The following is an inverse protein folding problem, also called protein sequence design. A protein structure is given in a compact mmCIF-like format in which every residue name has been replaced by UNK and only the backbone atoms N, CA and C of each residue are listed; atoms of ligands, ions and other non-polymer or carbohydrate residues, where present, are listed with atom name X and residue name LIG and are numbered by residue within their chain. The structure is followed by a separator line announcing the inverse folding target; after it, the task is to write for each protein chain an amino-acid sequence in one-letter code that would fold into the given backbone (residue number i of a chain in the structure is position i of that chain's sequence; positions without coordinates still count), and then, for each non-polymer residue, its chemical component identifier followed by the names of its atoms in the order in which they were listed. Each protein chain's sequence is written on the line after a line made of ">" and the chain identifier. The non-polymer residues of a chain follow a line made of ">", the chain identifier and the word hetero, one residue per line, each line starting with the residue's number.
data_IF_518809660494
#
_entry.id   IF_518809660494
#
_cell.length_a   1.000
_cell.length_b   1.000
_cell.length_c   1.000
_cell.angle_alpha   90.00
_cell.angle_beta   90.00
_cell.angle_gamma   90.00
#
_symmetry.space_group_name_H-M   'P 1'
#
loop_
_entity.id
_entity.type
_entity.pdbx_description
1 polymer ?
#
# COMPACT_ATOMS: atom_id res chain seq x y z
N UNK A 1 -25.65 -33.79 -42.06
CA UNK A 1 -23.69 -34.73 -42.28
C UNK A 1 -24.24 -35.14 -41.02
N UNK A 2 -24.13 -36.88 -40.68
CA UNK A 2 -24.08 -37.12 -39.37
C UNK A 2 -22.57 -37.50 -39.28
N UNK A 3 -21.69 -36.88 -38.45
CA UNK A 3 -20.44 -37.92 -38.23
C UNK A 3 -20.23 -38.54 -36.99
N UNK A 4 -20.36 -40.13 -36.66
CA UNK A 4 -20.74 -40.69 -35.47
C UNK A 4 -18.74 -40.15 -34.59
N UNK A 5 -18.93 -39.97 -33.52
CA UNK A 5 -17.12 -39.65 -33.01
C UNK A 5 -16.92 -39.99 -31.82
N UNK A 6 -16.51 -41.20 -31.41
CA UNK A 6 -15.88 -42.03 -30.81
C UNK A 6 -15.72 -41.65 -29.81
N UNK A 7 -16.79 -42.43 -28.29
CA UNK A 7 -16.32 -42.12 -26.88
C UNK A 7 -15.37 -42.22 -26.11
N UNK A 8 -14.36 -42.17 -26.84
CA UNK A 8 -13.23 -42.49 -25.86
C UNK A 8 -12.01 -41.65 -26.24
N UNK A 9 -12.23 -39.93 -26.63
CA UNK A 9 -11.80 -39.15 -26.33
C UNK A 9 -12.51 -38.23 -25.52
N UNK A 10 -11.70 -38.40 -24.20
CA UNK A 10 -11.57 -37.54 -23.27
C UNK A 10 -11.92 -36.03 -23.06
N UNK A 11 -12.70 -35.93 -22.08
CA UNK A 11 -13.41 -35.07 -21.07
C UNK A 11 -12.44 -33.74 -21.24
N UNK A 12 -14.20 -33.02 -21.08
CA UNK A 12 -13.98 -31.45 -20.88
C UNK A 12 -12.85 -30.49 -20.66
N UNK A 13 -13.12 -29.29 -21.78
CA UNK A 13 -12.47 -28.34 -21.94
C UNK A 13 -12.79 -27.73 -20.68
N UNK A 14 -11.72 -26.40 -20.20
CA UNK A 14 -11.63 -24.97 -20.11
C UNK A 14 -11.47 -24.26 -21.14
N UNK A 15 -12.58 -23.42 -20.91
CA UNK A 15 -12.30 -22.47 -22.39
C UNK A 15 -12.04 -20.94 -21.58
N UNK A 16 -10.55 -20.92 -21.38
CA UNK A 16 -10.73 -18.86 -21.76
C UNK A 16 -10.48 -18.52 -22.36
N UNK A 17 -11.81 -17.40 -23.05
CA UNK A 17 -11.79 -16.87 -23.68
C UNK A 17 -11.16 -15.01 -23.89
N UNK A 18 -10.12 -15.15 -24.07
CA UNK A 18 -9.36 -13.75 -24.24
C UNK A 18 -10.10 -12.94 -25.48
N UNK A 19 -10.99 -11.80 -25.14
CA UNK A 19 -11.34 -10.79 -26.15
C UNK A 19 -10.28 -10.15 -26.73
N UNK A 20 -10.17 -9.98 -27.76
CA UNK A 20 -9.06 -9.36 -29.08
C UNK A 20 -7.74 -9.02 -28.75
N UNK A 21 -7.24 -10.44 -29.20
CA UNK A 21 -5.92 -9.78 -29.96
C UNK A 21 -5.61 -11.40 -30.29
N UNK A 22 -5.49 -11.73 -31.66
CA UNK A 22 -5.16 -13.42 -32.13
C UNK A 22 -3.41 -13.36 -31.78
N UNK A 23 -3.10 -14.02 -30.71
CA UNK A 23 -1.94 -14.97 -30.81
C UNK A 23 -1.89 -15.51 -30.12
N UNK A 24 -1.19 -16.76 -30.72
CA UNK A 24 -1.06 -18.37 -30.05
C UNK A 24 0.73 -18.51 -29.59
N UNK A 25 0.81 -18.82 -28.49
CA UNK A 25 2.21 -19.60 -28.24
C UNK A 25 2.41 -20.53 -27.53
N UNK A 26 3.33 -21.46 -27.86
CA UNK A 26 4.06 -22.51 -27.41
C UNK A 26 4.77 -22.08 -26.40
N UNK A 27 5.49 -22.68 -25.09
CA UNK A 27 6.51 -23.32 -24.75
C UNK A 27 6.30 -23.32 -23.00
N UNK A 28 7.80 -23.96 -22.36
CA UNK A 28 7.27 -24.46 -21.22
C UNK A 28 8.79 -24.30 -20.35
N UNK A 29 8.67 -24.51 -19.34
CA UNK A 29 9.70 -25.35 -18.05
C UNK A 29 8.58 -25.25 -16.48
N UNK A 30 8.97 -26.26 -15.99
CA UNK A 30 8.64 -26.78 -14.65
C UNK A 30 10.37 -27.25 -14.11
N UNK A 31 11.25 -27.06 -13.14
CA UNK A 31 12.48 -27.25 -12.98
C UNK A 31 11.40 -28.99 -12.07
N UNK A 32 12.05 -30.05 -12.56
CA UNK A 32 12.03 -30.82 -11.18
C UNK A 32 11.46 -32.58 -11.67
N UNK A 33 10.58 -32.31 -13.05
CA UNK A 33 9.59 -33.62 -12.86
C UNK A 33 8.88 -33.98 -14.18
N UNK A 34 8.82 -34.44 -15.19
CA UNK A 34 8.01 -34.48 -16.50
C UNK A 34 6.53 -35.27 -16.34
N UNK A 35 5.31 -34.98 -16.13
CA UNK A 35 4.38 -35.49 -15.87
C UNK A 35 4.08 -35.21 -17.57
N UNK A 36 3.56 -37.01 -17.76
CA UNK A 36 2.63 -37.30 -18.63
C UNK A 36 1.53 -37.32 -19.13
N UNK A 37 0.71 -37.62 -17.87
CA UNK A 37 -0.26 -37.71 -18.02
C UNK A 37 -1.09 -36.94 -16.64
N UNK A 38 -2.32 -36.39 -17.00
CA UNK A 38 -3.15 -35.90 -16.39
C UNK A 38 -3.45 -36.84 -14.45
N UNK A 39 -2.98 -37.81 -14.80
CA UNK A 39 -2.65 -38.63 -13.39
C UNK A 39 -1.62 -39.10 -12.60
N UNK A 40 -0.73 -38.31 -13.69
CA UNK A 40 0.61 -37.90 -12.72
C UNK A 40 1.10 -36.96 -11.98
N UNK A 41 -0.29 -36.05 -11.65
CA UNK A 41 -0.55 -34.96 -11.00
C UNK A 41 -0.17 -35.20 -9.40
N UNK A 42 0.47 -35.23 -8.63
CA UNK A 42 0.64 -35.85 -6.98
C UNK A 42 -1.10 -35.30 -6.50
N UNK A 43 -1.76 -35.94 -5.78
CA UNK A 43 -2.86 -35.64 -5.30
C UNK A 43 -2.75 -34.79 -3.87
N UNK A 44 -1.82 -34.12 -3.80
CA UNK A 44 -1.96 -33.06 -2.76
C UNK A 44 -1.24 -31.10 -3.64
N UNK A 45 -1.75 -30.28 -2.97
CA UNK A 45 -1.76 -29.14 -3.81
C UNK A 45 -0.56 -28.40 -4.73
N UNK A 46 -1.68 -29.11 -5.91
CA UNK A 46 -0.06 -28.44 -7.12
C UNK A 46 -0.22 -27.26 -7.52
N UNK A 47 1.17 -26.30 -7.18
CA UNK A 47 1.65 -24.68 -7.90
C UNK A 47 2.07 -25.52 -9.65
N UNK A 48 1.43 -24.54 -10.06
CA UNK A 48 1.62 -24.47 -11.62
C UNK A 48 2.08 -22.79 -11.86
N UNK A 49 3.22 -22.56 -12.63
CA UNK A 49 3.66 -21.01 -13.15
C UNK A 49 3.62 -21.15 -14.47
N UNK A 50 2.51 -20.01 -14.23
CA UNK A 50 2.10 -19.63 -16.40
C UNK A 50 2.99 -18.77 -16.19
N UNK A 51 4.02 -18.73 -17.53
CA UNK A 51 5.08 -17.31 -18.10
C UNK A 51 4.01 -16.85 -19.27
N UNK A 52 3.70 -15.55 -19.41
CA UNK A 52 3.34 -15.16 -20.66
C UNK A 52 4.08 -13.64 -20.79
N UNK A 53 4.89 -13.78 -21.73
CA UNK A 53 5.68 -12.76 -22.61
C UNK A 53 7.01 -12.53 -20.70
N UNK A 54 7.37 -11.21 -20.52
CA UNK A 54 8.64 -11.44 -19.66
C UNK A 54 7.66 -11.47 -17.76
N UNK A 55 6.21 -11.71 -17.77
CA UNK A 55 5.77 -11.98 -16.83
C UNK A 55 5.49 -13.23 -16.11
N UNK A 56 5.99 -13.90 -14.65
CA UNK A 56 5.78 -15.10 -14.26
C UNK A 56 4.60 -14.44 -13.04
N UNK A 57 3.59 -15.57 -13.54
CA UNK A 57 2.30 -15.84 -13.23
C UNK A 57 2.39 -17.67 -12.46
N UNK A 58 2.43 -17.63 -11.25
CA UNK A 58 1.70 -18.57 -10.36
C UNK A 58 0.74 -18.68 -9.62
N UNK A 59 0.26 -20.08 -10.16
CA UNK A 59 -1.03 -20.42 -9.81
C UNK A 59 -1.16 -21.70 -9.05
N UNK A 60 -2.31 -21.60 -7.92
CA UNK A 60 -2.23 -22.70 -6.75
C UNK A 60 -3.41 -23.20 -7.17
N UNK A 61 -4.06 -24.58 -7.65
CA UNK A 61 -4.61 -25.30 -8.02
C UNK A 61 -4.86 -26.58 -6.58
N UNK A 62 -6.37 -26.31 -6.73
CA UNK A 62 -6.72 -27.73 -5.62
C UNK A 62 -7.79 -28.71 -6.41
N UNK A 63 -7.57 -29.49 -6.65
CA UNK A 63 -7.85 -30.97 -7.62
C UNK A 63 -9.06 -31.77 -6.59
N UNK A 64 -10.40 -31.61 -6.55
CA UNK A 64 -11.36 -32.49 -5.79
C UNK A 64 -11.89 -33.41 -6.76
N UNK A 65 -11.70 -34.85 -6.76
CA UNK A 65 -12.18 -35.75 -7.67
C UNK A 65 -11.76 -35.02 -9.06
N UNK A 66 -12.97 -35.03 -10.05
CA UNK A 66 -12.89 -34.76 -11.69
C UNK A 66 -12.62 -33.22 -12.17
N UNK A 67 -12.70 -32.47 -10.85
CA UNK A 67 -12.71 -30.66 -10.66
C UNK A 67 -11.56 -30.35 -10.43
N UNK A 68 -11.36 -29.89 -11.25
CA UNK A 68 -10.01 -28.82 -10.49
C UNK A 68 -10.70 -26.92 -10.26
N UNK A 69 -10.47 -26.20 -9.34
CA UNK A 69 -10.56 -24.97 -8.78
C UNK A 69 -9.23 -24.38 -8.45
N UNK A 70 -9.07 -23.25 -9.40
CA UNK A 70 -8.22 -22.20 -8.70
C UNK A 70 -8.29 -21.96 -7.29
N UNK A 71 -7.59 -21.98 -6.15
CA UNK A 71 -7.78 -21.36 -4.83
C UNK A 71 -7.40 -20.06 -4.75
N UNK A 72 -6.21 -19.87 -5.89
CA UNK A 72 -5.04 -18.67 -5.31
C UNK A 72 -4.36 -18.50 -6.62
N UNK A 73 -3.97 -17.54 -6.95
CA UNK A 73 -3.24 -17.06 -7.70
C UNK A 73 -2.40 -15.90 -7.50
N UNK A 74 -1.16 -15.86 -7.73
CA UNK A 74 0.32 -14.45 -7.70
C UNK A 74 1.24 -14.31 -8.60
N UNK A 75 0.68 -12.81 -9.45
CA UNK A 75 1.40 -12.90 -10.44
C UNK A 75 2.88 -12.00 -10.08
N UNK A 76 3.98 -12.72 -10.46
CA UNK A 76 5.44 -12.07 -10.07
C UNK A 76 5.74 -11.39 -10.97
N UNK A 77 6.08 -9.89 -11.09
CA UNK A 77 6.70 -9.40 -12.17
C UNK A 77 8.22 -9.31 -12.08
N UNK A 78 9.38 -9.11 -12.67
CA UNK A 78 10.40 -8.78 -12.34
C UNK A 78 11.35 -8.04 -13.72
N UNK A 79 10.17 -6.53 -13.06
CA UNK A 79 11.40 -5.54 -13.56
C UNK A 79 11.01 -4.31 -12.79
N UNK A 80 12.38 -3.77 -12.10
CA UNK A 80 12.58 -2.23 -11.31
C UNK A 80 11.77 -1.43 -12.20
N UNK A 81 11.42 -1.54 -13.28
CA UNK A 81 10.74 -0.23 -14.05
C UNK A 81 9.26 -0.33 -13.67
N UNK A 82 8.54 -0.82 -12.12
CA UNK A 82 6.85 -1.18 -11.98
C UNK A 82 6.62 0.40 -11.08
N UNK A 83 7.50 1.20 -10.55
CA UNK A 83 7.38 2.08 -9.81
C UNK A 83 6.63 2.58 -10.63
N UNK A 84 6.37 2.97 -12.21
CA UNK A 84 5.64 3.42 -12.99
C UNK A 84 4.01 3.32 -13.25
N UNK A 85 4.39 1.90 -13.41
CA UNK A 85 3.07 1.00 -13.78
C UNK A 85 2.02 0.26 -12.92
N UNK A 86 2.43 0.63 -11.66
CA UNK A 86 1.77 0.70 -10.02
C UNK A 86 0.54 1.34 -9.78
N UNK A 87 0.75 2.59 -10.67
CA UNK A 87 -0.32 3.61 -10.44
C UNK A 87 -1.58 2.63 -11.03
N UNK A 88 -2.64 2.01 -10.41
CA UNK A 88 -3.94 2.14 -11.45
C UNK A 88 -4.44 3.41 -11.66
N UNK A 89 -4.30 3.93 -12.09
CA UNK A 89 -4.80 4.94 -12.91
C UNK A 89 -6.44 5.42 -12.68
N UNK A 90 -7.34 5.43 -11.62
CA UNK A 90 -8.49 5.28 -11.33
C UNK A 90 -8.74 6.54 -12.02
N UNK A 91 -10.26 6.52 -12.96
CA UNK A 91 -10.41 7.50 -13.20
C UNK A 91 -12.33 7.13 -13.41
N UNK A 92 -13.26 7.68 -12.63
CA UNK A 92 -14.45 7.65 -12.64
C UNK A 92 -14.78 9.20 -12.17
N UNK A 93 -16.35 9.34 -12.53
CA UNK A 93 -16.92 9.94 -12.43
C UNK A 93 -18.39 9.57 -11.69
N UNK A 94 -19.09 10.11 -10.56
CA UNK A 94 -20.19 9.69 -10.35
C UNK A 94 -21.27 10.60 -9.83
N UNK A 95 -22.59 10.53 -9.83
CA UNK A 95 -23.20 11.84 -9.59
C UNK A 95 -23.81 11.19 -8.08
N UNK A 96 -23.77 12.70 -7.58
CA UNK A 96 -24.36 12.93 -6.18
C UNK A 96 -25.46 12.39 -6.01
N UNK A 97 -26.19 12.05 -5.12
CA UNK A 97 -27.49 11.62 -4.83
C UNK A 97 -28.52 12.56 -4.67
N UNK A 98 -28.01 13.75 -4.08
CA UNK A 98 -28.40 14.71 -3.81
C UNK A 98 -28.77 16.23 -3.83
N UNK A 99 -27.56 16.02 -5.15
CA UNK A 99 -27.45 17.67 -5.96
C UNK A 99 -26.58 17.30 -7.49
N UNK A 100 -26.84 18.16 -8.22
CA UNK A 100 -27.19 17.79 -9.35
C UNK A 100 -25.36 18.30 -9.87
N UNK A 101 -24.54 17.69 -8.88
CA UNK A 101 -22.94 17.79 -9.54
C UNK A 101 -22.13 16.31 -9.44
N UNK A 102 -21.06 16.16 -10.01
CA UNK A 102 -20.56 15.03 -10.57
C UNK A 102 -19.31 15.14 -9.61
N UNK A 103 -19.26 13.86 -8.72
CA UNK A 103 -17.79 13.70 -8.08
C UNK A 103 -16.96 13.01 -9.38
N UNK A 104 -15.92 13.89 -9.27
CA UNK A 104 -14.58 13.20 -9.84
C UNK A 104 -13.82 13.04 -9.56
N UNK A 105 -12.72 11.85 -10.04
CA UNK A 105 -11.48 11.40 -9.05
C UNK A 105 -10.79 12.05 -8.91
N UNK A 106 -10.27 13.12 -10.31
CA UNK A 106 -9.25 14.09 -10.22
C UNK A 106 -9.06 14.89 -9.70
N UNK A 107 -10.46 15.37 -8.96
CA UNK A 107 -10.99 16.35 -8.20
C UNK A 107 -10.91 16.34 -7.18
N UNK A 108 -10.61 14.86 -6.65
CA UNK A 108 -10.89 14.33 -4.95
C UNK A 108 -9.24 13.29 -4.23
N UNK A 109 -8.77 13.46 -5.44
CA UNK A 109 -7.54 13.10 -4.99
C UNK A 109 -6.15 14.19 -4.89
N UNK A 110 -4.92 13.86 -4.40
CA UNK A 110 -3.99 14.89 -4.21
C UNK A 110 -3.82 15.77 -3.07
N UNK A 111 -4.94 16.23 -2.26
CA UNK A 111 -5.05 17.13 -1.55
C UNK A 111 -5.42 16.62 0.22
N UNK A 112 -6.13 15.60 0.13
CA UNK A 112 -6.13 14.54 1.19
C UNK A 112 -6.56 12.96 0.71
N UNK A 113 -6.28 12.07 1.62
CA UNK A 113 -6.58 10.87 1.80
C UNK A 113 -7.92 10.48 1.79
N UNK A 114 -8.40 10.04 0.74
CA UNK A 114 -9.93 9.49 0.53
C UNK A 114 -10.27 8.08 0.73
N UNK A 115 -11.28 8.07 1.70
CA UNK A 115 -12.02 6.99 2.08
C UNK A 115 -12.93 6.93 1.52
N UNK A 116 -13.47 5.58 0.36
CA UNK A 116 -14.52 5.29 -0.24
C UNK A 116 -15.10 4.21 0.14
N UNK A 117 -16.45 4.22 1.07
CA UNK A 117 -17.15 3.45 1.45
C UNK A 117 -18.44 2.80 1.23
N UNK A 118 -18.63 1.93 0.03
CA UNK A 118 -19.64 1.03 -0.50
C UNK A 118 -20.61 0.49 0.55
N UNK A 119 -21.83 0.38 0.21
CA UNK A 119 -22.50 0.36 0.80
C UNK A 119 -23.88 0.01 0.18
N UNK A 120 -25.13 -0.56 0.27
CA UNK A 120 -26.28 -1.21 0.05
C UNK A 120 -27.42 -1.00 1.05
N UNK A 121 -28.51 0.09 0.03
CA UNK A 121 -29.53 -0.05 1.06
C UNK A 121 -30.46 -0.98 1.45
N UNK A 122 -30.11 -2.05 0.83
CA UNK A 122 -30.79 -3.72 1.42
C UNK A 122 -29.35 -4.41 2.27
N UNK A 123 -28.50 -4.37 2.58
CA UNK A 123 -27.04 -4.33 3.70
C UNK A 123 -27.35 -3.98 4.77
N UNK A 124 -27.69 -4.76 5.99
CA UNK A 124 -28.08 -5.10 7.22
C UNK A 124 -26.70 -4.19 7.78
N UNK A 125 -25.60 -5.11 7.57
CA UNK A 125 -24.53 -4.68 7.92
C UNK A 125 -24.04 -3.31 7.82
N UNK A 126 -24.16 -2.81 6.79
CA UNK A 126 -23.68 -1.52 6.05
C UNK A 126 -24.54 -0.50 6.73
N UNK A 127 -25.61 -0.75 7.79
CA UNK A 127 -26.72 0.11 9.14
C UNK A 127 -25.67 0.50 9.73
N UNK A 128 -24.64 -0.41 10.35
CA UNK A 128 -24.36 -0.52 11.50
C UNK A 128 -22.96 0.33 11.19
N UNK A 129 -22.22 0.50 10.01
CA UNK A 129 -21.26 0.85 9.62
C UNK A 129 -20.92 2.61 9.31
N UNK A 130 -22.43 2.67 8.72
CA UNK A 130 -22.18 4.31 8.52
C UNK A 130 -22.35 4.78 8.96
N UNK A 131 -23.05 4.98 10.43
CA UNK A 131 -22.85 6.27 11.39
C UNK A 131 -21.40 6.24 12.38
N UNK A 132 -21.06 5.23 11.96
CA UNK A 132 -19.70 4.72 13.06
C UNK A 132 -18.34 5.68 11.59
N UNK A 133 -18.86 5.62 10.70
CA UNK A 133 -17.91 6.02 9.12
C UNK A 133 -18.37 7.58 9.42
N UNK A 134 -19.70 8.18 9.78
CA UNK A 134 -19.98 9.10 9.71
C UNK A 134 -19.50 10.25 10.68
N UNK A 135 -19.38 9.39 12.46
CA UNK A 135 -18.38 10.22 13.13
C UNK A 135 -17.21 10.05 13.06
N UNK A 136 -16.33 9.59 12.40
CA UNK A 136 -14.88 9.47 12.19
C UNK A 136 -14.79 10.67 11.02
N UNK A 137 -15.39 10.30 9.85
CA UNK A 137 -15.35 11.89 9.21
C UNK A 137 -15.41 13.16 9.95
N UNK A 138 -16.51 13.26 10.92
CA UNK A 138 -16.09 14.46 12.00
C UNK A 138 -14.99 14.74 13.01
N UNK A 139 -13.96 13.42 13.01
CA UNK A 139 -13.30 13.48 14.16
C UNK A 139 -11.91 13.87 13.18
N UNK A 140 -11.59 13.13 11.66
CA UNK A 140 -10.50 12.86 10.40
C UNK A 140 -10.84 14.04 9.71
N UNK A 141 -10.66 15.71 9.58
CA UNK A 141 -11.95 16.58 8.96
C UNK A 141 -10.29 16.58 7.28
N UNK A 142 -8.97 16.67 7.73
CA UNK A 142 -8.00 16.48 7.00
C UNK A 142 -8.34 14.91 6.14
N UNK A 143 -8.87 14.12 6.55
CA UNK A 143 -9.59 12.60 5.53
C UNK A 143 -10.72 12.94 4.53
N UNK A 144 -11.05 12.72 3.29
CA UNK A 144 -12.18 12.98 2.42
C UNK A 144 -12.85 11.30 2.41
N UNK A 145 -13.77 11.47 3.27
CA UNK A 145 -14.86 10.70 3.37
C UNK A 145 -16.05 10.58 2.73
N UNK A 146 -16.25 9.63 1.69
CA UNK A 146 -17.40 9.48 0.53
C UNK A 146 -17.97 8.15 0.48
N UNK A 147 -19.21 8.02 1.11
CA UNK A 147 -20.64 7.18 0.56
C UNK A 147 -20.42 6.71 -0.37
N UNK A 148 -20.37 5.51 -1.04
CA UNK A 148 -20.20 5.29 -2.75
C UNK A 148 -22.12 4.03 -2.33
N UNK A 149 -22.63 4.42 -3.15
CA UNK A 149 -24.26 3.42 -3.16
C UNK A 149 -23.87 2.79 -3.96
N UNK A 150 -23.79 1.26 -4.15
CA UNK A 150 -24.40 0.28 -4.99
C UNK A 150 -25.29 -0.22 -4.88
N UNK A 151 -25.51 0.00 -6.64
CA UNK A 151 -26.81 -0.48 -7.11
C UNK A 151 -27.90 1.00 -7.00
N UNK A 152 -29.16 0.33 -8.01
CA UNK A 152 -30.05 1.58 -8.05
C UNK A 152 -31.05 1.88 -7.00
N UNK A 153 -30.20 2.75 -5.90
CA UNK A 153 -31.61 2.79 -5.12
C UNK A 153 -31.35 4.12 -5.53
N UNK A 154 -32.53 4.61 -5.19
CA UNK A 154 -32.97 6.19 -5.50
C UNK A 154 -32.56 7.41 -4.54
N UNK A 155 -32.59 8.52 -4.78
CA UNK A 155 -32.55 9.42 -3.70
C UNK A 155 -33.16 9.42 -2.49
N UNK A 156 -34.73 9.15 -2.69
CA UNK A 156 -35.62 9.28 -1.54
C UNK A 156 -34.69 8.42 -0.40
N UNK A 157 -34.78 6.97 -0.92
CA UNK A 157 -34.55 5.49 -0.15
C UNK A 157 -33.03 5.91 0.40
N UNK A 158 -32.03 6.72 -0.22
CA UNK A 158 -30.85 7.09 0.36
C UNK A 158 -30.67 7.97 1.29
N UNK A 159 -32.02 9.12 0.93
CA UNK A 159 -31.93 10.04 2.03
C UNK A 159 -32.41 9.53 3.19
N UNK A 160 -33.85 8.81 3.08
CA UNK A 160 -34.27 8.29 4.48
C UNK A 160 -33.56 7.81 5.02
N UNK A 161 -32.71 6.33 4.73
CA UNK A 161 -31.56 5.83 5.24
C UNK A 161 -30.72 7.08 6.25
N UNK A 162 -30.16 7.91 5.62
CA UNK A 162 -29.09 8.67 6.32
C UNK A 162 -29.62 9.82 7.34
N UNK A 163 -30.88 9.90 7.18
CA UNK A 163 -31.74 11.03 7.92
C UNK A 163 -32.01 9.49 9.28
N UNK A 164 -32.52 8.38 9.01
CA UNK A 164 -32.59 7.27 10.69
C UNK A 164 -31.59 7.30 10.91
N UNK A 165 -30.43 7.15 10.28
CA UNK A 165 -29.00 6.53 10.63
C UNK A 165 -28.04 7.79 11.25
N UNK A 166 -28.91 9.09 11.36
CA UNK A 166 -28.06 10.04 11.75
C UNK A 166 -26.67 10.50 10.75
N UNK A 167 -26.72 9.93 9.94
CA UNK A 167 -25.22 10.06 8.53
C UNK A 167 -25.11 11.45 7.78
N UNK A 168 -24.16 11.75 8.19
CA UNK A 168 -23.77 13.03 7.82
C UNK A 168 -22.70 12.86 7.01
N UNK A 169 -22.60 12.34 5.69
CA UNK A 169 -21.42 12.08 4.80
C UNK A 169 -21.98 12.32 3.07
N UNK A 170 -20.64 13.00 2.41
CA UNK A 170 -21.53 12.94 0.82
C UNK A 170 -21.48 11.43 0.37
N UNK A 171 -22.47 11.57 -0.79
CA UNK A 171 -22.86 10.31 -1.00
C UNK A 171 -22.89 10.06 -2.69
N UNK A 172 -22.44 9.13 -3.27
CA UNK A 172 -22.15 9.36 -4.42
C UNK A 172 -23.06 8.10 -5.34
N UNK A 173 -23.57 7.86 -6.31
CA UNK A 173 -23.99 6.72 -6.55
C UNK A 173 -23.17 5.64 -7.58
N UNK A 174 -23.34 4.56 -7.30
CA UNK A 174 -23.00 3.45 -8.78
C UNK A 174 -24.23 2.40 -9.32
N UNK A 175 -25.21 3.08 -9.99
CA UNK A 175 -26.35 2.28 -10.43
C UNK A 175 -25.92 0.99 -11.37
N UNK A 176 -24.82 0.83 -11.58
CA UNK A 176 -24.36 0.02 -12.81
C UNK A 176 -23.51 -0.68 -12.27
N UNK A 177 -23.07 -0.91 -11.25
CA UNK A 177 -21.36 -1.10 -10.45
C UNK A 177 -20.52 -1.15 -11.17
N UNK A 178 -20.46 -0.20 -11.93
CA UNK A 178 -18.84 0.46 -12.59
C UNK A 178 -17.77 0.81 -12.03
N UNK A 179 -17.92 1.70 -10.75
CA UNK A 179 -17.05 1.82 -10.04
C UNK A 179 -16.76 0.81 -8.72
N UNK A 180 -17.72 -0.06 -8.73
CA UNK A 180 -17.34 -1.45 -7.39
C UNK A 180 -16.83 -2.02 -8.93
N UNK A 181 -17.44 -2.40 -10.17
CA UNK A 181 -16.33 -3.34 -10.51
C UNK A 181 -14.67 -3.13 -11.07
N UNK A 182 -14.48 -1.62 -11.18
CA UNK A 182 -13.22 -1.09 -11.64
C UNK A 182 -12.60 -1.04 -10.41
N UNK A 183 -12.67 -0.70 -8.74
CA UNK A 183 -12.39 -1.21 -7.26
C UNK A 183 -12.45 -2.62 -6.98
N UNK A 184 -12.93 -3.89 -7.54
CA UNK A 184 -13.08 -4.78 -7.50
C UNK A 184 -13.89 -5.03 -6.09
N UNK A 185 -14.79 -3.83 -6.00
CA UNK A 185 -15.79 -4.39 -4.27
C UNK A 185 -16.31 -5.32 -5.13
N UNK A 186 -16.79 -6.74 -4.56
CA UNK A 186 -17.63 -7.83 -5.06
C UNK A 186 -18.77 -7.87 -3.56
N UNK A 187 -18.27 -7.13 -2.72
CA UNK A 187 -19.36 -7.26 -1.44
C UNK A 187 -19.65 -5.95 -0.95
N UNK A 188 -20.52 -5.15 0.36
CA UNK A 188 -20.81 -4.72 1.14
C UNK A 188 -20.98 -4.79 2.52
N UNK A 189 -21.01 -4.27 3.36
CA UNK A 189 -19.71 -2.89 3.48
C UNK A 189 -18.48 -3.23 3.35
N UNK A 190 -17.80 -2.46 2.51
CA UNK A 190 -16.49 -2.28 1.87
C UNK A 190 -15.84 -0.97 1.83
N UNK A 191 -14.72 -0.89 2.84
CA UNK A 191 -14.04 0.39 2.80
C UNK A 191 -12.94 -0.06 1.76
N UNK A 192 -12.23 1.44 0.75
CA UNK A 192 -10.98 1.81 -0.02
C UNK A 192 -10.20 3.01 0.40
N UNK A 193 -9.06 2.70 0.72
CA UNK A 193 -8.81 4.05 1.05
C UNK A 193 -7.20 4.50 0.24
N UNK A 194 -7.91 5.35 -0.46
CA UNK A 194 -6.58 5.94 -1.06
C UNK A 194 -5.51 6.86 -0.33
N UNK A 195 -4.22 7.06 -0.97
CA UNK A 195 -3.21 8.38 -0.48
C UNK A 195 -3.65 9.37 -1.62
N UNK A 196 -2.25 10.18 -1.18
CA UNK A 196 -2.47 11.41 -1.72
C UNK A 196 -2.29 11.56 -3.40
N UNK A 197 -1.24 10.15 -3.58
CA UNK A 197 -0.89 10.00 -5.26
C UNK A 197 -2.00 9.39 -5.80
N UNK A 198 -3.28 8.93 -4.88
CA UNK A 198 -4.70 7.84 -5.60
C UNK A 198 -3.74 6.59 -5.12
N UNK A 199 -3.24 6.05 -4.75
CA UNK A 199 -2.43 4.63 -4.22
C UNK A 199 -3.56 3.99 -3.90
N UNK A 200 -4.18 2.83 -3.62
CA UNK A 200 -4.89 2.15 -3.17
C UNK A 200 -4.17 1.49 -1.62
N UNK A 201 -4.25 1.91 -0.58
CA UNK A 201 -3.28 1.77 0.55
C UNK A 201 -3.90 0.91 1.76
N UNK A 202 -5.00 0.63 1.62
CA UNK A 202 -5.90 -0.14 2.44
C UNK A 202 -7.60 -0.76 2.01
N UNK A 203 -7.66 -1.98 2.35
CA UNK A 203 -9.36 -2.10 1.38
C UNK A 203 -9.58 -3.20 2.75
N UNK A 204 -10.90 -3.47 2.76
CA UNK A 204 -12.01 -4.60 2.77
C UNK A 204 -12.97 -4.08 3.90
N UNK A 205 -13.65 -5.03 4.90
CA UNK A 205 -14.67 -4.81 5.79
C UNK A 205 -14.13 -4.35 7.28
N UNK A 206 -13.15 -3.14 6.86
CA UNK A 206 -12.59 -3.17 8.21
C UNK A 206 -13.36 -2.76 9.37
N UNK A 207 -12.70 -2.82 10.20
CA UNK A 207 -13.75 -2.54 11.71
C UNK A 207 -13.17 -1.46 12.18
N UNK A 208 -13.74 -1.14 13.37
CA UNK A 208 -13.38 0.12 14.05
C UNK A 208 -11.84 0.61 14.46
N UNK A 209 -11.31 -0.10 15.46
CA UNK A 209 -10.47 -0.31 15.67
C UNK A 209 -9.20 -0.07 14.57
N UNK A 210 -9.18 -0.99 13.60
CA UNK A 210 -8.37 -1.04 12.80
C UNK A 210 -8.69 0.18 11.83
N UNK A 211 -9.69 0.90 11.59
CA UNK A 211 -9.65 1.78 10.29
C UNK A 211 -9.00 3.06 11.51
N UNK A 212 -9.74 3.11 12.72
CA UNK A 212 -9.14 4.16 13.61
C UNK A 212 -7.60 4.49 13.64
N UNK A 213 -6.81 3.07 14.01
CA UNK A 213 -5.31 3.02 14.12
C UNK A 213 -4.75 3.40 12.75
N UNK A 214 -5.19 3.07 11.24
CA UNK A 214 -5.03 3.62 10.45
C UNK A 214 -5.14 4.91 10.07
N UNK A 215 -6.33 5.52 10.35
CA UNK A 215 -6.93 7.52 10.48
C UNK A 215 -5.21 7.92 11.33
N UNK A 216 -5.32 7.70 12.78
CA UNK A 216 -4.17 8.01 13.20
C UNK A 216 -2.79 7.78 12.83
N UNK A 217 -2.48 7.35 11.77
CA UNK A 217 -1.57 7.23 11.43
C UNK A 217 -1.54 8.36 10.48
N UNK A 218 -2.65 8.75 9.53
CA UNK A 218 -2.19 9.74 8.44
C UNK A 218 -1.95 11.19 9.52
N UNK A 219 -2.68 10.97 10.48
CA UNK A 219 -2.85 12.63 10.80
C UNK A 219 -1.27 12.87 11.73
N UNK A 220 -0.43 11.65 11.57
CA UNK A 220 1.05 11.75 12.78
C UNK A 220 1.80 11.93 11.21
N UNK A 221 1.65 11.15 10.15
CA UNK A 221 2.19 11.97 9.05
C UNK A 221 2.05 12.87 7.97
N UNK A 222 0.90 13.38 8.37
CA UNK A 222 0.89 14.96 8.00
C UNK A 222 1.46 15.97 9.40
N UNK A 223 1.36 15.11 10.40
CA UNK A 223 2.24 16.56 11.57
C UNK A 223 3.70 16.63 10.80
N UNK A 224 4.26 15.90 10.27
CA UNK A 224 5.51 16.46 9.95
C UNK A 224 5.70 17.09 8.51
N UNK A 225 4.60 18.17 8.55
CA UNK A 225 4.98 19.11 7.41
C UNK A 225 5.67 19.66 6.80
N UNK A 226 6.02 19.82 5.76
CA UNK A 226 7.26 19.94 4.46
C UNK A 226 7.00 21.84 5.54
N UNK A 227 8.19 22.25 5.89
CA UNK A 227 7.80 23.84 6.06
C UNK A 227 8.06 24.18 7.57
N UNK A 228 7.34 22.80 8.72
CA UNK A 228 7.41 22.94 9.81
C UNK A 228 8.54 22.60 10.78
N UNK A 229 8.76 22.69 11.98
CA UNK A 229 9.89 22.15 12.35
C UNK A 229 9.67 20.42 13.41
N UNK A 230 10.60 20.07 13.32
CA UNK A 230 10.03 18.66 13.63
C UNK A 230 10.09 18.27 14.86
N UNK A 231 8.90 17.89 15.63
CA UNK A 231 8.71 17.54 16.94
C UNK A 231 10.38 17.29 17.80
N UNK A 232 10.80 17.79 18.77
CA UNK A 232 11.67 17.39 19.78
C UNK A 232 11.94 16.29 19.78
N UNK A 233 12.55 15.05 19.77
CA UNK A 233 13.47 13.87 20.73
C UNK A 233 14.62 13.31 21.08
N UNK A 234 14.61 13.10 22.22
CA UNK A 234 16.07 12.27 22.32
C UNK A 234 16.14 11.12 22.35
N UNK A 235 17.07 10.00 21.70
CA UNK A 235 17.48 8.45 21.50
C UNK A 235 19.12 8.81 21.91
N UNK A 236 19.31 7.34 22.17
CA UNK A 236 20.40 6.56 22.72
C UNK A 236 21.34 6.64 21.21
N UNK A 237 22.48 6.72 21.24
CA UNK A 237 23.45 5.98 20.11
C UNK A 237 23.41 4.34 20.52
N UNK A 238 23.57 4.22 19.13
CA UNK A 238 23.79 2.29 19.04
C UNK A 238 24.99 1.90 19.51
N UNK A 239 26.14 2.49 19.78
CA UNK A 239 27.20 2.31 20.13
C UNK A 239 28.22 2.46 21.28
N UNK A 240 27.23 3.29 21.75
CA UNK A 240 28.08 3.79 23.08
C UNK A 240 26.21 4.47 24.37
N UNK A 241 26.84 5.00 25.41
CA UNK A 241 25.95 5.38 26.53
C UNK A 241 25.46 6.98 26.18
N UNK A 242 25.58 7.96 25.00
CA UNK A 242 25.52 8.72 24.94
C UNK A 242 24.13 9.06 24.27
N UNK A 243 23.54 10.44 24.20
CA UNK A 243 22.31 10.55 23.47
C UNK A 243 22.63 11.92 22.43
N UNK A 244 20.99 11.43 21.74
CA UNK A 244 21.17 12.74 20.60
C UNK A 244 19.74 13.12 21.05
N UNK A 245 19.85 15.04 21.62
CA UNK A 245 18.47 15.55 21.50
C UNK A 245 18.04 16.07 20.10
N UNK A 246 17.38 16.30 19.29
CA UNK A 246 17.35 16.93 18.13
C UNK A 246 17.78 18.81 18.22
N UNK A 247 16.80 19.12 19.11
CA UNK A 247 17.05 20.70 19.43
C UNK A 247 18.62 21.09 19.96
N UNK A 248 19.25 20.27 20.27
CA UNK A 248 20.33 20.68 20.98
C UNK A 248 21.78 20.06 19.48
N UNK A 249 20.94 19.83 18.66
CA UNK A 249 22.00 19.23 17.06
C UNK A 249 21.47 19.93 16.29
N UNK A 250 20.59 20.96 15.47
CA UNK A 250 20.27 21.69 14.97
C UNK A 250 21.28 23.02 14.31
N UNK A 251 21.46 23.27 13.59
CA UNK A 251 21.91 24.71 14.05
C UNK A 251 23.20 25.39 12.80
N UNK A 252 23.95 23.95 12.45
CA UNK A 252 24.69 24.06 11.55
C UNK A 252 24.87 23.29 10.26
N UNK A 253 24.03 22.10 10.54
CA UNK A 253 24.06 20.97 9.14
C UNK A 253 22.44 21.13 8.70
N UNK A 254 22.41 20.35 7.89
CA UNK A 254 20.79 20.03 7.21
C UNK A 254 20.85 18.56 8.25
N UNK A 255 20.06 17.95 8.62
CA UNK A 255 19.82 16.53 9.27
C UNK A 255 19.22 16.13 8.05
N UNK A 256 19.59 14.71 7.81
CA UNK A 256 18.82 13.56 7.40
C UNK A 256 18.86 11.86 8.01
N UNK A 257 17.33 12.03 8.50
CA UNK A 257 17.69 11.31 9.14
C UNK A 257 16.84 9.66 8.37
N UNK A 258 17.64 8.52 8.48
CA UNK A 258 17.18 7.49 7.73
C UNK A 258 16.59 6.09 8.75
N UNK A 259 14.95 6.12 8.66
CA UNK A 259 14.54 5.34 9.45
C UNK A 259 14.35 3.76 8.69
N UNK A 260 14.86 2.86 9.99
CA UNK A 260 15.04 1.03 9.26
C UNK A 260 15.21 -0.09 10.39
N UNK A 261 14.70 -1.02 9.76
CA UNK A 261 15.09 -1.90 10.82
C UNK A 261 16.06 -3.15 10.24
N UNK A 262 16.41 -4.37 10.83
CA UNK A 262 17.66 -5.01 10.41
C UNK A 262 16.97 -5.94 9.60
N UNK A 263 15.65 -6.45 9.54
CA UNK A 263 15.20 -7.50 8.51
C UNK A 263 14.74 -7.03 7.77
N UNK A 264 14.33 -5.72 7.50
CA UNK A 264 13.80 -4.90 6.48
C UNK A 264 14.12 -5.28 4.82
N UNK A 265 14.28 -5.84 4.18
CA UNK A 265 14.52 -6.07 2.88
C UNK A 265 15.34 -5.22 1.99
N UNK A 266 14.39 -4.23 1.71
CA UNK A 266 14.95 -2.40 1.10
C UNK A 266 15.95 -1.89 1.86
N UNK A 267 15.58 -1.48 3.20
CA UNK A 267 16.98 -1.43 4.02
C UNK A 267 18.38 -1.70 3.99
N UNK A 268 18.19 -3.01 3.82
CA UNK A 268 19.44 -3.67 3.71
C UNK A 268 20.37 -3.76 2.58
N UNK A 269 19.75 -2.82 1.74
CA UNK A 269 19.99 -2.71 0.20
C UNK A 269 20.37 -1.12 -0.01
N UNK A 270 19.82 0.10 0.41
CA UNK A 270 19.62 1.43 0.26
C UNK A 270 20.36 2.02 1.58
N UNK A 271 20.56 1.30 3.19
CA UNK A 271 21.44 2.34 3.85
C UNK A 271 22.73 1.74 3.90
N UNK A 272 23.24 0.39 3.25
CA UNK A 272 24.64 0.41 2.45
C UNK A 272 24.95 1.45 1.33
N UNK A 273 24.11 1.17 0.50
CA UNK A 273 24.37 2.13 -0.29
C UNK A 273 24.94 3.79 0.01
N UNK A 274 23.40 4.15 0.69
CA UNK A 274 24.05 5.51 1.03
C UNK A 274 25.20 5.99 2.29
N UNK A 275 25.61 5.01 3.24
CA UNK A 275 27.01 5.34 3.90
C UNK A 275 28.34 5.14 2.51
N UNK A 276 27.85 4.09 1.92
CA UNK A 276 29.44 4.24 1.01
C UNK A 276 29.71 5.95 0.26
N UNK A 277 28.81 6.41 0.16
CA UNK A 277 29.15 8.12 -0.02
C UNK A 277 28.64 9.45 0.63
N UNK A 278 28.18 8.73 1.79
CA UNK A 278 27.94 9.86 2.88
C UNK A 278 28.83 10.84 2.79
N UNK A 279 30.26 10.49 2.94
CA UNK A 279 31.26 11.44 3.28
C UNK A 279 31.54 12.20 2.16
N UNK A 280 30.72 12.15 1.52
CA UNK A 280 30.72 13.54 0.15
C UNK A 280 29.54 14.44 0.63
N UNK A 281 28.69 14.42 1.52
CA UNK A 281 27.69 15.05 2.32
C UNK A 281 28.20 15.59 3.49
N UNK A 282 28.72 15.56 3.66
CA UNK A 282 29.12 15.19 5.74
C UNK A 282 29.42 17.25 6.13
N UNK A 283 29.94 17.59 4.79
CA UNK A 283 30.01 19.21 4.95
C UNK A 283 28.63 19.67 5.34
N UNK A 284 27.60 19.35 4.97
CA UNK A 284 26.66 20.23 4.48
C UNK A 284 25.24 20.01 5.42
N UNK A 285 25.52 18.10 5.29
CA UNK A 285 24.41 17.36 5.51
C UNK A 285 25.05 16.41 6.78
N UNK A 286 24.93 16.24 8.14
CA UNK A 286 24.61 15.34 8.83
C UNK A 286 23.71 14.14 8.51
N UNK A 287 24.11 12.96 8.53
CA UNK A 287 23.21 11.68 8.13
C UNK A 287 23.14 10.71 9.67
N UNK A 288 22.17 10.37 9.54
CA UNK A 288 21.67 9.81 10.87
C UNK A 288 21.41 8.48 10.89
N UNK A 289 21.64 7.11 10.81
CA UNK A 289 20.55 6.09 10.88
C UNK A 289 19.75 6.08 12.31
N UNK A 290 18.32 5.72 11.93
CA UNK A 290 17.41 5.56 13.23
C UNK A 290 16.63 4.33 13.30
N UNK A 291 17.64 2.95 13.87
CA UNK A 291 17.04 2.00 14.35
C UNK A 291 15.65 1.69 14.95
N UNK A 292 14.58 1.10 14.11
CA UNK A 292 12.86 1.37 15.45
C UNK A 292 12.85 -0.07 15.68
N UNK A 293 12.32 0.15 16.68
CA UNK A 293 12.63 -1.08 17.57
C UNK A 293 13.58 -2.17 17.70
N UNK A 294 14.71 -2.25 17.42
CA UNK A 294 15.98 -2.73 17.47
C UNK A 294 16.91 -2.53 18.89
N UNK A 295 17.15 -3.65 19.57
CA UNK A 295 18.50 -3.68 20.33
C UNK A 295 19.63 -3.13 19.75
N UNK A 296 20.58 -2.42 20.67
CA UNK A 296 21.97 -1.90 20.26
C UNK A 296 22.59 -3.34 19.58
N UNK A 297 22.45 -4.22 19.81
CA UNK A 297 23.55 -5.48 19.50
C UNK A 297 23.32 -6.03 18.27
N UNK A 298 21.81 -6.12 18.12
CA UNK A 298 21.39 -6.34 16.16
C UNK A 298 21.26 -5.18 15.89
N UNK A 299 21.85 -4.24 16.10
CA UNK A 299 22.11 -2.90 15.22
C UNK A 299 23.29 -3.33 14.57
N UNK A 300 24.75 -3.60 15.66
CA UNK A 300 25.80 -3.49 16.04
C UNK A 300 26.08 -4.30 14.50
N UNK A 301 25.51 -5.47 14.83
CA UNK A 301 25.84 -6.61 14.35
C UNK A 301 25.75 -6.28 12.44
N UNK A 302 24.52 -6.02 12.42
CA UNK A 302 24.08 -5.73 10.78
C UNK A 302 25.08 -4.43 10.31
N UNK A 303 25.66 -3.37 10.92
CA UNK A 303 26.20 -2.55 10.97
C UNK A 303 27.77 -3.11 10.18
N UNK A 304 28.34 -3.87 11.37
CA UNK A 304 29.47 -4.68 10.69
C UNK A 304 29.54 -5.40 10.12
N UNK A 305 28.04 -6.46 9.74
CA UNK A 305 28.27 -7.12 8.46
C UNK A 305 27.67 -6.61 7.09
N UNK A 306 27.70 -5.27 7.25
CA UNK A 306 27.53 -4.72 5.79
C UNK A 306 28.52 -3.69 5.91
N UNK A 307 29.41 -3.41 6.93
CA UNK A 307 30.90 -2.34 6.38
C UNK A 307 29.68 -1.22 6.60
N UNK A 308 28.47 -0.65 7.29
CA UNK A 308 28.37 0.44 6.98
C UNK A 308 28.73 1.90 8.24
N UNK A 309 29.00 2.38 7.94
CA UNK A 309 29.88 3.85 8.60
C UNK A 309 28.66 4.87 8.70
N UNK A 310 28.08 4.96 9.67
CA UNK A 310 27.09 5.82 10.10
C UNK A 310 26.57 6.17 11.00
N UNK A 311 26.75 7.59 11.60
CA UNK A 311 25.94 7.41 13.09
C UNK A 311 24.92 7.01 12.79
N UNK A 312 24.42 5.97 14.21
CA UNK A 312 22.93 5.19 14.38
C UNK A 312 22.09 5.58 15.93
N UNK A 313 21.15 6.07 15.64
CA UNK A 313 20.13 5.93 17.21
C UNK A 313 19.23 4.56 16.86
N UNK A 314 18.59 4.57 18.29
CA UNK A 314 18.38 2.94 18.74
C UNK A 314 16.98 3.78 18.99
N UNK A 315 15.70 3.63 18.27
CA UNK A 315 14.29 3.86 18.86
C UNK A 315 13.86 2.66 19.65
N UNK A 316 14.11 1.87 20.41
CA UNK A 316 13.94 0.77 21.12
C UNK A 316 12.37 0.17 21.46
N UNK A 317 11.46 1.45 21.51
CA UNK A 317 10.43 1.32 22.15
C UNK A 317 9.48 1.37 21.20
N UNK A 318 9.64 1.92 19.80
CA UNK A 318 8.69 2.52 18.66
C UNK A 318 8.48 3.83 18.71
N UNK A 319 8.73 5.03 20.07
CA UNK A 319 8.04 5.95 20.46
C UNK A 319 8.81 6.89 19.47
N UNK A 320 9.56 7.38 18.70
CA UNK A 320 10.07 8.07 18.00
C UNK A 320 9.11 8.17 16.62
N UNK A 321 9.46 6.70 16.39
CA UNK A 321 8.88 6.40 14.52
C UNK A 321 7.40 6.74 14.86
N UNK A 322 6.88 6.02 16.00
CA UNK A 322 5.17 6.52 16.45
C UNK A 322 4.78 7.93 16.38
N UNK A 323 5.64 8.51 17.10
CA UNK A 323 5.12 9.92 17.77
C UNK A 323 5.65 10.73 15.69
N UNK A 324 6.20 10.41 14.97
CA UNK A 324 6.28 10.61 13.58
C UNK A 324 5.38 10.33 12.71
N UNK A 325 4.89 9.16 13.25
CA UNK A 325 3.48 8.96 12.47
C UNK A 325 3.72 7.58 11.18
N UNK A 326 5.21 7.46 11.75
CA UNK A 326 5.85 6.69 10.42
C UNK A 326 5.21 5.03 10.50
N UNK A 327 4.78 4.43 9.67
CA UNK A 327 4.15 3.21 9.18
C UNK A 327 5.04 2.20 8.67
N UNK A 328 6.18 2.71 8.40
CA UNK A 328 6.75 1.84 7.13
C UNK A 328 8.19 2.24 7.11
N UNK A 329 9.12 0.98 6.57
CA UNK A 329 10.76 1.03 6.43
C UNK A 329 11.05 0.97 5.63
N UNK A 330 12.27 1.74 4.77
CA UNK A 330 12.59 2.62 5.13
C UNK A 330 11.86 3.40 4.97
N UNK A 331 11.87 4.82 5.72
CA UNK A 331 11.60 6.00 5.81
C UNK A 331 12.68 7.22 5.75
N UNK A 332 12.65 8.20 5.06
CA UNK A 332 13.45 9.09 4.85
C UNK A 332 12.91 10.47 5.60
N UNK A 333 13.63 11.52 6.36
CA UNK A 333 13.05 12.81 7.04
C UNK A 333 14.69 13.85 6.94
N UNK A 334 14.40 14.66 6.00
CA UNK A 334 15.59 15.87 5.73
C UNK A 334 15.04 16.79 6.53
N UNK A 335 15.81 17.65 7.25
CA UNK A 335 15.62 19.03 7.90
C UNK A 335 16.85 19.78 7.47
N UNK A 336 16.07 21.11 7.55
CA UNK A 336 16.83 22.24 7.28
C UNK A 336 17.96 23.17 8.76
N UNK A 337 18.81 23.69 8.15
CA UNK A 337 19.60 23.63 9.21
C UNK A 337 18.72 24.31 10.64
N UNK A 338 17.56 24.80 10.34
CA UNK A 338 16.84 25.34 11.67
C UNK A 338 15.77 24.51 12.16
N UNK A 339 16.03 22.76 11.70
CA UNK A 339 15.06 21.92 12.02
C UNK A 339 13.52 21.45 11.34
N UNK A 340 13.53 22.54 10.35
CA UNK A 340 12.06 22.30 9.82
C UNK A 340 12.38 21.23 8.61
N UNK A 341 11.42 19.97 8.12
CA UNK A 341 10.88 19.71 7.61
C UNK A 341 11.42 19.96 6.20
N UNK A 342 12.21 19.34 5.35
CA UNK A 342 12.23 19.83 3.87
C UNK A 342 11.49 18.49 3.27
N UNK A 343 11.97 17.75 3.73
CA UNK A 343 10.67 16.04 3.06
C UNK A 343 10.86 15.63 4.05
N UNK A 344 9.94 14.51 4.33
CA UNK A 344 9.60 13.00 4.84
C UNK A 344 9.06 12.26 3.52
N UNK A 345 9.71 11.18 3.19
CA UNK A 345 9.63 10.41 2.17
C UNK A 345 10.00 8.87 2.19
N UNK A 346 9.96 8.09 1.46
CA UNK A 346 10.53 7.13 1.20
C UNK A 346 10.99 7.19 -0.13
N UNK A 347 12.40 7.83 -0.32
CA UNK A 347 13.15 8.18 -1.80
C UNK A 347 14.44 6.59 -1.42
N UNK A 348 14.96 6.65 -3.04
CA UNK A 348 15.69 5.89 -3.01
C UNK A 348 17.25 6.45 -2.86
N UNK A 349 18.62 6.14 -2.29
CA UNK A 349 19.67 6.78 -2.73
C UNK A 349 20.20 7.45 -3.55
N UNK A 350 19.82 7.62 -4.83
CA UNK A 350 19.81 8.01 -6.01
C UNK A 350 19.13 9.85 -5.97
N UNK A 351 18.00 9.44 -5.63
CA UNK A 351 17.41 10.54 -5.35
C UNK A 351 18.08 11.37 -4.11
N UNK A 352 17.60 10.82 -2.64
CA UNK A 352 18.70 11.58 -1.84
C UNK A 352 20.34 12.06 -2.08
N UNK A 353 20.95 11.31 -3.23
CA UNK A 353 22.31 12.14 -3.63
C UNK A 353 21.82 13.15 -4.41
N UNK A 354 20.65 12.65 -5.17
CA UNK A 354 20.55 14.69 -6.13
C UNK A 354 20.19 15.69 -5.23
N UNK A 355 19.50 15.44 -4.05
CA UNK A 355 18.67 16.00 -3.24
C UNK A 355 19.60 16.89 -2.22
N UNK A 356 20.63 15.88 -2.15
CA UNK A 356 21.83 16.30 -1.42
C UNK A 356 23.08 17.03 -2.21
N UNK A 357 23.01 16.73 -3.13
CA UNK A 357 24.06 17.73 -4.17
C UNK A 357 23.87 19.09 -4.27
N UNK A 358 22.20 19.33 -4.46
CA UNK A 358 21.80 20.70 -4.38
C UNK A 358 21.24 21.46 -3.40
N UNK A 359 22.06 20.99 -1.86
CA UNK A 359 22.25 22.12 -1.04
C UNK A 359 23.23 22.69 -1.13
#
# INVERSE_FOLDING_TARGET
>A
MNIDFDRSKIVKEIHIRWADYGASAKGRLIAGKEVKSPLDIPNEESVSVITVGSQVSAISLRIEGDMARVIDYTVIYNDSSLRELNSVNYDFSLPYYNKQEMFKWSENIGDRYLVLLFFGTWCSSCHERLPVVSKLAEKYPYVNFVAVSAGNSGPDVIQEMFDTLEVNLECIVDPEYNVCAQLNVIGVPEIKIFDLDGNLVKEGNLKEPELVEFLDSIDRNERSEVGEPLEDFTLEYYDNEDTYTLSENVGEKNTLLLFFTTWCTVCRLEIPAISEKAHEFTEKTRIIAVAAGEKKEDVKTFFKEKGIDLECLVDTDYKLIKQLGLTAVPQQILLDVKGNVIFNDNKSHEEIFHILGNL
#
